data_IF_518957275094
#
_entry.id   IF_518957275094
#
_cell.length_a   1.000
_cell.length_b   1.000
_cell.length_c   1.000
_cell.angle_alpha   90.00
_cell.angle_beta   90.00
_cell.angle_gamma   90.00
#
_symmetry.space_group_name_H-M   'P 1'
#
loop_
_entity.id
_entity.type
_entity.pdbx_description
1 polymer ?
#
# COMPACT_ATOMS: atom_id res chain seq x y z
N UNK A 1 3.54 76.43 -46.35
CA UNK A 1 3.82 77.90 -45.92
C UNK A 1 3.35 78.52 -44.07
N UNK A 2 3.94 78.57 -43.49
CA UNK A 2 3.49 78.81 -42.28
C UNK A 2 1.82 78.98 -41.15
N UNK A 3 1.91 79.11 -40.45
CA UNK A 3 2.67 79.06 -38.78
C UNK A 3 1.34 78.92 -37.97
N UNK A 4 1.99 78.13 -36.87
CA UNK A 4 2.23 79.00 -35.27
C UNK A 4 1.16 79.12 -34.61
N UNK A 5 0.89 77.91 -33.21
CA UNK A 5 0.90 78.09 -31.86
C UNK A 5 -0.57 79.23 -31.60
N UNK A 6 -1.05 78.67 -30.65
CA UNK A 6 -0.85 78.91 -28.71
C UNK A 6 -2.10 78.97 -28.28
N UNK A 7 -1.63 78.71 -26.92
CA UNK A 7 -2.34 77.87 -25.61
C UNK A 7 -3.67 78.69 -25.18
N UNK A 8 -4.29 77.91 -24.10
CA UNK A 8 -5.08 78.29 -23.03
C UNK A 8 -5.00 77.43 -22.00
N UNK A 9 -4.09 77.83 -21.07
CA UNK A 9 -3.40 76.84 -19.57
C UNK A 9 -5.47 76.72 -18.49
N UNK A 10 -5.93 75.51 -18.20
CA UNK A 10 -6.98 75.63 -17.00
C UNK A 10 -6.40 75.05 -16.01
N UNK A 11 -5.61 75.34 -14.64
CA UNK A 11 -5.96 75.20 -13.70
C UNK A 11 -7.04 74.18 -12.44
N UNK A 12 -6.46 73.25 -12.27
CA UNK A 12 -7.60 73.06 -11.65
C UNK A 12 -7.33 71.09 -10.57
N UNK A 13 -6.89 71.76 -9.37
CA UNK A 13 -7.16 70.19 -8.44
C UNK A 13 -6.77 68.90 -8.46
N UNK A 14 -5.41 68.43 -7.93
CA UNK A 14 -5.27 67.10 -7.38
C UNK A 14 -6.06 66.54 -6.34
N UNK A 15 -6.56 65.76 -6.32
CA UNK A 15 -7.42 65.63 -5.30
C UNK A 15 -6.98 63.85 -5.23
N UNK A 16 -5.79 63.76 -4.28
CA UNK A 16 -5.47 62.63 -3.60
C UNK A 16 -6.15 61.80 -2.66
N UNK A 17 -6.27 60.30 -3.34
CA UNK A 17 -6.64 59.16 -2.76
C UNK A 17 -5.33 58.02 -2.69
N UNK A 18 -5.27 58.10 -1.25
CA UNK A 18 -4.61 57.10 -0.47
C UNK A 18 -4.53 55.92 -1.58
N UNK A 19 -3.24 55.52 -1.83
CA UNK A 19 -3.04 54.29 -2.54
C UNK A 19 -2.87 53.03 -1.16
N UNK A 20 -4.30 52.58 -0.48
CA UNK A 20 -4.08 51.72 0.37
C UNK A 20 -2.61 50.29 -0.17
N UNK A 21 -2.11 50.16 0.20
CA UNK A 21 -1.31 48.90 -0.09
C UNK A 21 -1.47 47.73 0.61
N UNK A 22 -2.42 47.07 -0.16
CA UNK A 22 -3.07 45.91 0.31
C UNK A 22 -1.72 44.39 0.38
N UNK A 23 -1.02 44.53 1.01
CA UNK A 23 -0.21 43.13 0.87
C UNK A 23 -1.51 42.41 1.25
N UNK A 24 -1.79 41.20 0.20
CA UNK A 24 -2.27 40.37 -0.03
C UNK A 24 -1.18 39.01 0.77
N UNK A 25 -1.29 38.99 1.97
CA UNK A 25 -0.04 38.00 2.59
C UNK A 25 -0.75 36.47 1.76
N UNK A 26 -0.21 36.04 1.16
CA UNK A 26 0.09 34.91 0.66
C UNK A 26 0.64 33.95 1.46
N UNK A 27 -0.62 33.54 2.48
CA UNK A 27 -0.26 32.29 3.66
C UNK A 27 0.17 31.55 2.40
N UNK A 28 1.44 31.30 2.86
CA UNK A 28 1.96 29.74 2.93
C UNK A 28 1.61 28.75 3.82
N UNK A 29 0.09 28.37 2.57
CA UNK A 29 -0.14 27.15 3.08
C UNK A 29 1.15 26.23 3.45
N UNK A 30 1.77 25.54 4.31
CA UNK A 30 2.68 24.65 4.38
C UNK A 30 2.08 23.38 4.20
N UNK A 31 2.38 22.75 3.12
CA UNK A 31 1.67 21.46 3.09
C UNK A 31 1.90 20.33 3.97
N UNK A 32 0.98 20.14 4.72
CA UNK A 32 1.65 19.24 6.13
C UNK A 32 2.13 18.16 5.50
N UNK A 33 3.32 17.49 5.86
CA UNK A 33 3.97 16.22 5.53
C UNK A 33 3.12 15.64 6.41
N UNK A 34 2.32 14.10 6.17
CA UNK A 34 2.14 13.25 6.81
C UNK A 34 3.53 11.94 7.25
N UNK A 35 3.65 11.47 8.45
CA UNK A 35 4.13 10.63 9.10
C UNK A 35 3.72 9.16 8.78
N UNK A 36 5.32 8.63 8.63
CA UNK A 36 4.99 6.82 8.58
C UNK A 36 4.10 6.68 10.31
N UNK A 37 2.95 6.28 10.07
CA UNK A 37 2.26 5.25 11.47
C UNK A 37 3.25 4.63 12.03
N UNK A 38 3.06 4.99 13.24
CA UNK A 38 3.74 4.14 14.26
C UNK A 38 3.36 2.75 15.00
N UNK A 39 2.00 2.40 13.95
CA UNK A 39 1.50 0.99 14.56
C UNK A 39 0.87 0.40 13.50
N UNK A 40 1.29 -1.17 12.61
CA UNK A 40 0.47 -1.49 11.91
C UNK A 40 -0.36 -2.59 12.12
N UNK A 41 -1.69 -3.61 11.57
CA UNK A 41 -2.10 -4.42 11.49
C UNK A 41 -0.99 -5.77 11.37
N UNK A 42 -1.21 -6.67 12.29
CA UNK A 42 -0.53 -7.57 11.61
C UNK A 42 -1.68 -8.98 11.77
N UNK A 43 -1.42 -10.22 10.73
CA UNK A 43 -1.78 -11.25 10.84
C UNK A 43 -1.20 -12.15 11.00
N UNK A 44 -1.61 -13.31 11.84
CA UNK A 44 -0.55 -14.49 12.48
C UNK A 44 -0.67 -15.17 11.30
N UNK A 45 0.45 -16.48 11.37
CA UNK A 45 0.89 -16.89 10.03
C UNK A 45 -0.12 -18.59 9.86
N UNK A 46 -1.06 -18.81 10.93
CA UNK A 46 -2.28 -19.72 10.33
C UNK A 46 -3.33 -19.07 10.62
N UNK A 47 -3.22 -17.46 10.11
CA UNK A 47 -4.45 -17.07 9.59
C UNK A 47 -5.60 -16.81 10.24
N UNK A 48 -5.34 -16.68 11.82
CA UNK A 48 -6.69 -17.02 12.73
C UNK A 48 -6.73 -15.63 13.52
N UNK A 49 -5.71 -15.25 13.50
CA UNK A 49 -5.24 -14.47 14.59
C UNK A 49 -5.05 -12.77 14.59
N UNK A 50 -5.41 -11.97 14.88
CA UNK A 50 -5.21 -9.94 14.56
C UNK A 50 -4.72 -9.47 15.88
N UNK A 51 -3.74 -8.76 15.67
CA UNK A 51 -2.72 -8.08 16.78
C UNK A 51 -2.72 -6.56 16.08
N UNK A 52 -2.60 -5.59 16.85
CA UNK A 52 -1.79 -4.59 16.08
C UNK A 52 -0.31 -4.42 16.97
N UNK A 53 0.90 -4.06 15.93
CA UNK A 53 2.17 -3.92 16.96
C UNK A 53 2.57 -2.71 16.47
N UNK A 54 3.97 -2.35 16.86
CA UNK A 54 4.61 -1.27 16.37
C UNK A 54 5.85 -1.47 14.98
N UNK A 55 5.54 -0.49 14.61
CA UNK A 55 6.23 -0.76 13.64
C UNK A 55 8.10 -0.04 13.87
N UNK A 56 8.42 0.48 14.94
CA UNK A 56 9.57 0.64 15.36
C UNK A 56 10.22 -0.51 16.27
N UNK A 57 9.39 -1.14 16.88
CA UNK A 57 9.73 -2.04 17.89
C UNK A 57 9.36 -3.46 17.54
N UNK A 58 8.57 -3.85 16.34
CA UNK A 58 8.14 -5.02 16.48
C UNK A 58 7.08 -5.83 17.32
N UNK A 59 6.83 -4.93 18.57
CA UNK A 59 6.37 -5.32 19.47
C UNK A 59 4.98 -5.69 19.73
N UNK A 60 4.29 -5.85 20.33
CA UNK A 60 2.90 -6.23 20.45
C UNK A 60 2.26 -4.94 20.89
N UNK A 61 1.28 -4.25 20.69
CA UNK A 61 0.66 -3.07 21.09
C UNK A 61 -0.91 -3.55 21.52
N UNK A 62 -1.71 -3.93 20.69
CA UNK A 62 -2.75 -4.36 21.20
C UNK A 62 -3.46 -5.87 20.70
N UNK A 63 -3.29 -6.78 21.43
CA UNK A 63 -4.27 -8.05 21.03
C UNK A 63 -5.71 -7.99 20.63
N UNK A 64 -6.12 -8.22 18.97
CA UNK A 64 -7.43 -8.32 18.30
C UNK A 64 -8.07 -9.84 18.74
N UNK A 65 -7.18 -10.34 18.52
CA UNK A 65 -7.71 -12.23 18.87
C UNK A 65 -8.24 -12.52 17.63
N UNK A 66 -8.86 -13.61 17.47
CA UNK A 66 -9.55 -14.55 16.56
C UNK A 66 -9.95 -13.97 15.33
N UNK A 67 -10.14 -13.99 14.76
CA UNK A 67 -10.72 -13.13 12.97
C UNK A 67 -12.10 -14.32 13.29
N UNK A 68 -12.75 -14.48 14.07
CA UNK A 68 -14.29 -14.30 14.03
C UNK A 68 -15.16 -14.02 13.14
N UNK A 69 -15.97 -14.66 12.29
CA UNK A 69 -17.13 -14.45 11.31
C UNK A 69 -16.69 -14.48 9.64
N UNK A 70 -15.72 -15.37 9.66
CA UNK A 70 -15.58 -16.18 8.46
C UNK A 70 -17.03 -17.02 8.07
N UNK A 71 -17.30 -17.00 6.41
CA UNK A 71 -18.36 -17.38 5.93
C UNK A 71 -17.66 -18.45 4.78
N UNK A 72 -17.32 -20.10 5.32
CA UNK A 72 -17.45 -20.53 3.76
C UNK A 72 -15.32 -20.96 4.23
N UNK A 73 -15.27 -19.82 4.85
CA UNK A 73 -13.40 -19.84 5.09
C UNK A 73 -13.22 -20.20 6.26
N UNK A 74 -11.99 -20.77 6.90
CA UNK A 74 -11.12 -21.94 7.73
C UNK A 74 -10.27 -20.22 8.49
N UNK A 75 -9.71 -19.45 7.53
CA UNK A 75 -8.46 -18.65 8.01
C UNK A 75 -8.41 -17.50 7.20
N UNK A 76 -7.62 -16.63 7.53
CA UNK A 76 -7.50 -15.42 6.39
C UNK A 76 -5.86 -15.93 6.15
N UNK A 77 -5.89 -14.99 4.27
CA UNK A 77 -4.47 -15.23 3.95
C UNK A 77 -3.60 -14.19 3.61
N UNK A 78 -3.93 -13.09 3.65
CA UNK A 78 -3.88 -11.93 3.73
C UNK A 78 -4.61 -10.65 4.15
N UNK A 79 -4.48 -9.55 3.82
CA UNK A 79 -5.12 -7.92 4.64
C UNK A 79 -3.95 -6.33 3.98
N UNK A 80 -5.04 -5.87 3.84
CA UNK A 80 -4.42 -4.65 3.35
C UNK A 80 -5.91 -3.61 4.03
N UNK A 81 -5.24 -2.50 3.78
CA UNK A 81 -6.04 -1.31 3.80
C UNK A 81 -5.92 -0.49 2.66
N UNK A 82 -7.60 -0.13 2.43
CA UNK A 82 -7.68 0.19 0.88
C UNK A 82 -7.80 1.75 1.33
N UNK A 83 -6.92 2.59 -0.04
CA UNK A 83 -6.56 3.88 0.54
C UNK A 83 -7.91 4.50 0.47
N UNK A 84 -9.11 4.13 -0.90
CA UNK A 84 -10.28 4.55 -0.97
C UNK A 84 -11.46 4.74 0.21
N UNK A 85 -11.30 4.37 0.83
CA UNK A 85 -12.32 4.18 2.41
C UNK A 85 -11.64 3.99 3.74
N UNK A 86 -10.30 3.53 3.89
CA UNK A 86 -9.50 3.42 4.65
C UNK A 86 -10.05 2.15 5.96
N UNK A 87 -10.41 1.15 4.99
CA UNK A 87 -10.61 -0.12 5.81
C UNK A 87 -9.85 -1.06 5.68
N UNK A 88 -9.47 -1.95 6.71
CA UNK A 88 -8.65 -3.26 6.31
C UNK A 88 -9.55 -4.25 5.90
N UNK A 89 -9.20 -4.52 4.51
CA UNK A 89 -9.99 -5.97 4.02
C UNK A 89 -9.06 -6.96 4.30
N UNK A 90 -9.75 -8.61 4.32
CA UNK A 90 -8.92 -9.63 4.54
C UNK A 90 -9.14 -10.22 2.83
N UNK A 91 -8.97 -11.32 3.11
CA UNK A 91 -9.00 -12.11 1.91
C UNK A 91 -9.00 -13.41 2.44
N UNK A 92 -9.77 -14.73 2.24
CA UNK A 92 -10.12 -16.09 3.39
C UNK A 92 -9.50 -17.30 2.41
N UNK A 93 -9.08 -18.17 2.88
CA UNK A 93 -8.71 -19.44 1.88
C UNK A 93 -9.61 -19.94 0.90
N UNK A 94 -10.56 -20.00 0.96
CA UNK A 94 -11.40 -20.13 -0.29
C UNK A 94 -12.16 -18.83 -0.30
N UNK A 95 -11.70 -17.90 -1.24
CA UNK A 95 -11.32 -16.37 -1.64
C UNK A 95 -12.92 -15.72 -0.65
N UNK A 96 -13.14 -15.84 0.24
CA UNK A 96 -14.09 -15.03 0.94
C UNK A 96 -13.27 -13.21 0.82
N UNK A 97 -13.62 -12.43 0.94
CA UNK A 97 -13.46 -10.52 1.32
C UNK A 97 -13.98 -10.32 2.20
N UNK A 98 -12.80 -10.26 3.21
CA UNK A 98 -14.28 -9.46 4.41
C UNK A 98 -13.98 -7.93 4.91
N UNK A 99 -14.07 -7.59 5.58
CA UNK A 99 -13.97 -6.20 5.97
C UNK A 99 -13.57 -6.46 7.83
N UNK A 100 -12.59 -6.03 8.31
CA UNK A 100 -11.43 -6.13 9.84
C UNK A 100 -12.12 -5.50 10.14
N UNK A 101 -12.63 -5.59 11.54
CA UNK A 101 -12.85 -4.76 12.85
C UNK A 101 -11.63 -4.04 13.65
N UNK A 102 -10.89 -3.00 13.33
CA UNK A 102 -9.84 -3.08 14.08
C UNK A 102 -10.03 -2.82 15.67
N UNK A 103 -10.96 -2.62 15.66
CA UNK A 103 -11.43 -2.84 17.14
C UNK A 103 -10.98 -4.13 18.37
N UNK A 104 -11.48 -4.96 17.42
CA UNK A 104 -11.93 -6.40 17.90
C UNK A 104 -11.16 -7.35 17.23
N UNK A 105 -10.92 -7.51 16.08
CA UNK A 105 -10.34 -8.08 14.69
C UNK A 105 -11.53 -8.88 14.31
N UNK A 106 -13.08 -8.54 14.59
CA UNK A 106 -14.33 -9.57 13.91
C UNK A 106 -13.95 -9.08 12.44
N UNK A 107 -14.34 -10.44 11.40
CA UNK A 107 -14.50 -10.27 10.04
C UNK A 107 -15.95 -10.20 9.78
N UNK A 108 -16.23 -9.61 8.68
CA UNK A 108 -17.48 -9.53 7.60
C UNK A 108 -17.84 -9.93 6.39
N UNK A 109 -17.83 -10.63 5.73
CA UNK A 109 -17.76 -11.04 4.22
C UNK A 109 -18.41 -10.27 3.40
N UNK A 110 -18.00 -9.39 2.91
CA UNK A 110 -18.49 -8.14 2.09
C UNK A 110 -18.29 -8.70 0.18
N UNK A 111 -17.54 -9.61 0.09
CA UNK A 111 -17.38 -10.42 -1.34
C UNK A 111 -17.11 -11.24 -1.40
N UNK A 112 -17.02 -12.12 -2.47
CA UNK A 112 -16.30 -13.67 -3.00
C UNK A 112 -15.20 -13.49 -4.13
N UNK A 113 -14.21 -14.23 -4.43
CA UNK A 113 -13.30 -14.53 -5.67
C UNK A 113 -14.25 -14.98 -6.19
N UNK A 114 -14.47 -15.27 -7.70
CA UNK A 114 -15.00 -16.20 -8.51
C UNK A 114 -14.17 -16.79 -9.20
N UNK A 115 -12.85 -16.77 -8.71
CA UNK A 115 -11.62 -17.74 -9.30
C UNK A 115 -11.11 -18.31 -8.20
N UNK A 116 -10.98 -19.72 -7.97
CA UNK A 116 -10.28 -20.05 -6.87
C UNK A 116 -8.71 -20.09 -6.57
N UNK A 117 -8.41 -19.85 -5.67
CA UNK A 117 -7.25 -19.33 -5.30
C UNK A 117 -6.58 -20.62 -5.43
N UNK A 118 -5.06 -20.43 -6.13
CA UNK A 118 -4.17 -21.74 -6.04
C UNK A 118 -2.70 -21.36 -5.43
N UNK A 119 -2.33 -22.24 -4.66
CA UNK A 119 -1.22 -22.40 -4.03
C UNK A 119 -1.23 -22.61 -2.59
N UNK A 120 -0.01 -22.33 -1.54
CA UNK A 120 -0.32 -22.18 -0.22
C UNK A 120 0.01 -20.78 0.47
N UNK A 121 0.90 -19.73 -0.40
CA UNK A 121 1.29 -18.64 0.23
C UNK A 121 1.04 -17.78 -0.75
N UNK A 122 0.58 -16.11 -0.62
CA UNK A 122 0.03 -15.51 -1.18
C UNK A 122 0.24 -13.88 -0.43
N UNK A 123 0.27 -13.47 -1.81
CA UNK A 123 0.51 -11.53 -1.08
C UNK A 123 -1.41 -10.95 -1.84
N UNK A 124 -1.24 -10.22 -0.65
CA UNK A 124 -2.73 -9.03 -1.22
C UNK A 124 -2.53 -8.12 -0.70
N UNK A 125 -3.04 -6.90 -1.41
CA UNK A 125 -2.32 -5.40 -1.72
C UNK A 125 -3.62 -4.73 -2.34
N UNK A 126 -3.97 -3.15 -1.91
CA UNK A 126 -5.01 -2.72 -2.86
C UNK A 126 -3.62 -1.61 -3.76
N UNK A 127 -4.33 -1.60 -5.06
CA UNK A 127 -3.98 -0.85 -6.07
C UNK A 127 -4.89 0.67 -5.54
N UNK A 128 -4.22 2.00 -5.41
CA UNK A 128 -4.69 3.21 -5.05
C UNK A 128 -5.17 3.92 -6.24
N UNK A 129 -4.67 3.49 -7.47
CA UNK A 129 -4.99 4.48 -8.71
C UNK A 129 -5.88 3.49 -8.99
N UNK A 130 -6.09 2.24 -9.15
CA UNK A 130 -7.06 1.30 -9.73
C UNK A 130 -8.40 1.05 -9.02
N UNK A 131 -8.10 1.61 -7.27
CA UNK A 131 -8.85 0.79 -6.84
C UNK A 131 -9.50 -0.56 -6.75
N UNK A 132 -8.48 -1.53 -6.98
CA UNK A 132 -8.47 -3.09 -6.82
C UNK A 132 -7.66 -3.95 -6.17
N UNK A 133 -8.10 -5.09 -5.54
CA UNK A 133 -7.32 -5.76 -4.86
C UNK A 133 -6.94 -6.30 -5.64
N UNK A 134 -5.11 -6.72 -5.34
CA UNK A 134 -4.36 -7.26 -5.95
C UNK A 134 -4.43 -8.89 -4.85
N UNK A 135 -3.87 -9.55 -5.74
CA UNK A 135 -4.29 -11.25 -5.22
C UNK A 135 -2.90 -12.22 -5.74
N UNK A 136 -1.78 -12.24 -5.01
CA UNK A 136 -0.65 -12.91 -5.79
C UNK A 136 -0.85 -14.12 -5.02
N UNK A 137 -0.01 -15.36 -5.90
CA UNK A 137 0.62 -16.84 -5.19
C UNK A 137 1.86 -17.43 -5.40
N UNK A 138 2.28 -18.48 -4.54
CA UNK A 138 3.61 -18.81 -4.95
C UNK A 138 3.27 -19.80 -5.97
N UNK A 139 2.34 -19.97 -6.67
CA UNK A 139 2.33 -20.93 -7.94
C UNK A 139 2.38 -20.03 -9.13
N UNK A 140 2.61 -18.42 -9.07
CA UNK A 140 2.10 -17.30 -9.95
C UNK A 140 1.43 -17.02 -10.49
N UNK A 141 0.00 -17.36 -9.74
CA UNK A 141 -1.33 -16.72 -9.40
C UNK A 141 -1.67 -15.19 -9.43
N UNK A 142 -2.14 -14.50 -10.13
CA UNK A 142 -2.39 -13.10 -10.21
C UNK A 142 -3.68 -13.07 -10.79
N UNK A 143 -4.39 -12.57 -9.74
CA UNK A 143 -5.82 -11.98 -9.42
C UNK A 143 -5.82 -10.54 -9.54
N UNK A 144 -7.09 -9.81 -9.90
CA UNK A 144 -7.36 -8.31 -9.48
C UNK A 144 -9.34 -8.84 -9.31
N UNK A 145 -9.40 -7.85 -8.08
CA UNK A 145 -11.08 -7.98 -7.70
C UNK A 145 -11.09 -6.75 -7.31
N UNK A 146 -12.35 -6.26 -7.35
CA UNK A 146 -13.19 -4.69 -7.50
C UNK A 146 -14.00 -5.37 -6.51
N UNK A 147 -13.99 -4.69 -5.11
CA UNK A 147 -14.26 -4.71 -3.97
C UNK A 147 -15.61 -4.06 -3.53
N UNK A 148 -15.47 -2.46 -4.58
CA UNK A 148 -16.68 -1.92 -4.76
C UNK A 148 -18.16 -2.16 -5.30
N UNK A 149 -18.48 -3.20 -5.96
CA UNK A 149 -18.99 -3.78 -7.06
C UNK A 149 -19.94 -4.85 -6.25
N UNK A 150 -21.13 -4.77 -6.27
CA UNK A 150 -21.98 -5.78 -6.00
C UNK A 150 -22.24 -7.07 -6.17
N UNK A 151 -21.69 -7.52 -7.69
CA UNK A 151 -21.10 -8.85 -8.08
C UNK A 151 -19.91 -9.06 -8.16
N UNK A 152 -19.30 -10.09 -7.57
CA UNK A 152 -17.88 -10.46 -8.02
C UNK A 152 -17.46 -10.23 -8.80
N UNK A 153 -16.84 -9.34 -9.29
CA UNK A 153 -15.39 -9.27 -10.73
C UNK A 153 -14.28 -9.34 -10.44
N UNK A 154 -13.70 -10.81 -9.96
CA UNK A 154 -12.26 -11.63 -9.92
C UNK A 154 -11.93 -11.30 -11.79
N UNK A 155 -10.93 -10.75 -11.95
CA UNK A 155 -10.43 -10.73 -13.12
C UNK A 155 -8.78 -11.83 -13.05
N UNK A 156 -8.64 -12.44 -14.14
CA UNK A 156 -7.27 -13.74 -14.25
C UNK A 156 -6.45 -13.09 -15.02
N UNK A 157 -5.52 -12.63 -14.22
CA UNK A 157 -3.91 -11.82 -14.99
C UNK A 157 -3.17 -12.43 -15.79
N UNK A 158 -1.84 -12.12 -16.30
CA UNK A 158 -0.90 -13.40 -17.08
C UNK A 158 -0.57 -13.45 -15.05
N UNK A 159 0.02 -14.84 -15.90
CA UNK A 159 0.82 -15.14 -14.65
C UNK A 159 2.17 -14.39 -14.33
N UNK A 160 2.48 -14.44 -13.20
CA UNK A 160 3.79 -14.00 -12.87
C UNK A 160 5.10 -14.84 -13.60
N UNK A 161 5.76 -14.05 -14.03
CA UNK A 161 6.39 -14.23 -15.25
C UNK A 161 8.11 -13.72 -15.12
N UNK A 162 9.39 -14.53 -15.55
CA UNK A 162 10.62 -13.73 -15.79
C UNK A 162 10.78 -14.32 -17.29
N UNK A 163 10.75 -13.39 -18.58
CA UNK A 163 10.26 -13.59 -19.57
C UNK A 163 9.53 -14.39 -20.38
N UNK A 164 8.21 -14.54 -19.95
CA UNK A 164 7.60 -15.41 -20.29
C UNK A 164 7.44 -16.64 -19.27
N UNK A 165 8.66 -17.42 -18.62
CA UNK A 165 8.49 -17.93 -17.68
C UNK A 165 8.29 -17.70 -16.52
N UNK A 166 6.80 -18.60 -16.28
CA UNK A 166 5.90 -19.05 -15.08
C UNK A 166 6.85 -18.83 -13.79
N UNK A 167 7.05 -17.53 -12.74
CA UNK A 167 7.28 -17.45 -11.55
C UNK A 167 6.74 -18.15 -10.43
N UNK A 168 7.58 -18.98 -9.52
CA UNK A 168 7.09 -19.63 -8.31
C UNK A 168 7.78 -18.95 -7.18
N UNK A 169 6.93 -18.96 -6.16
CA UNK A 169 7.43 -18.44 -4.85
C UNK A 169 7.63 -16.90 -4.98
N UNK A 170 6.28 -15.91 -5.51
CA UNK A 170 6.63 -14.93 -5.03
C UNK A 170 5.15 -14.62 -4.39
N UNK A 171 5.44 -14.62 -3.29
CA UNK A 171 4.44 -14.41 -1.90
C UNK A 171 3.95 -13.46 -1.34
N UNK A 172 4.40 -12.25 -1.56
CA UNK A 172 3.86 -10.90 -1.38
C UNK A 172 4.05 -9.67 -2.30
N UNK A 173 3.30 -8.70 -2.17
CA UNK A 173 3.11 -7.81 -2.96
C UNK A 173 2.82 -6.24 -1.88
N UNK A 174 2.91 -5.23 -2.59
CA UNK A 174 2.83 -4.12 -1.87
C UNK A 174 2.87 -2.86 -3.47
N UNK A 175 1.73 -1.76 -3.13
CA UNK A 175 1.92 -1.05 -4.20
C UNK A 175 2.36 0.41 -3.38
N UNK A 176 3.04 0.88 -4.46
CA UNK A 176 3.39 2.19 -3.98
C UNK A 176 2.09 3.40 -3.99
N UNK A 177 2.29 4.68 -3.62
CA UNK A 177 1.35 5.82 -3.71
C UNK A 177 0.21 5.72 -2.99
N UNK A 178 0.04 5.23 -1.91
CA UNK A 178 -0.93 5.49 -0.97
C UNK A 178 -2.16 6.27 -0.49
N UNK A 179 -2.40 6.77 -2.17
CA UNK A 179 -2.98 8.46 -2.00
C UNK A 179 -4.69 7.94 -2.89
N UNK A 180 -4.87 8.66 -2.60
CA UNK A 180 -6.67 8.72 -3.47
C UNK A 180 -6.22 9.85 -5.05
N UNK A 181 -4.89 10.37 -5.45
CA UNK A 181 -5.07 11.20 -6.30
C UNK A 181 -4.80 10.53 -7.63
N UNK A 182 -5.62 10.92 -8.68
CA UNK A 182 -5.48 10.25 -9.57
C UNK A 182 -4.45 10.60 -10.57
N UNK A 183 -3.96 11.30 -10.53
CA UNK A 183 -2.38 11.87 -10.57
C UNK A 183 -1.20 10.96 -10.72
N UNK A 184 -1.00 10.91 -8.97
CA UNK A 184 0.18 9.96 -8.66
C UNK A 184 0.62 8.61 -9.16
N UNK A 185 -0.26 7.87 -10.02
CA UNK A 185 0.59 6.48 -10.61
C UNK A 185 0.73 5.48 -9.58
N UNK A 186 0.59 3.82 -9.60
CA UNK A 186 1.07 3.17 -8.54
C UNK A 186 2.42 2.40 -9.29
N UNK A 187 3.29 2.02 -8.85
CA UNK A 187 4.24 0.49 -9.07
C UNK A 187 3.69 -0.02 -7.93
N UNK A 188 3.84 -1.45 -8.92
CA UNK A 188 3.97 -2.97 -7.51
C UNK A 188 5.27 -3.23 -7.66
N UNK A 189 5.36 -3.35 -6.22
CA UNK A 189 6.77 -4.27 -5.83
C UNK A 189 6.02 -5.58 -4.83
N UNK A 190 6.93 -6.68 -5.42
CA UNK A 190 6.66 -8.00 -5.05
C UNK A 190 8.12 -8.51 -3.98
N UNK A 191 7.29 -9.64 -3.46
CA UNK A 191 8.74 -10.35 -2.46
C UNK A 191 9.30 -11.67 -3.53
N UNK A 192 10.36 -12.10 -4.84
CA UNK A 192 10.12 -13.71 -4.65
C UNK A 192 11.28 -14.20 -3.84
N UNK A 193 10.58 -15.29 -2.55
CA UNK A 193 11.35 -15.81 -1.69
C UNK A 193 12.16 -16.94 -2.37
N UNK A 194 11.54 -17.43 -3.28
CA UNK A 194 12.30 -18.54 -4.03
C UNK A 194 13.65 -18.13 -4.63
N UNK A 195 13.85 -16.71 -5.29
CA UNK A 195 15.23 -16.13 -5.96
C UNK A 195 15.52 -15.38 -4.43
N UNK A 196 14.90 -14.80 -3.17
CA UNK A 196 15.61 -13.64 -2.54
C UNK A 196 15.67 -12.65 -2.89
N UNK A 197 14.44 -12.01 -4.17
CA UNK A 197 14.80 -10.93 -4.78
C UNK A 197 13.69 -9.73 -4.45
N UNK A 198 13.40 -8.80 -3.86
CA UNK A 198 12.54 -7.37 -4.82
C UNK A 198 12.39 -7.58 -5.98
N UNK A 199 11.16 -7.52 -6.50
CA UNK A 199 11.01 -7.39 -8.26
C UNK A 199 9.86 -6.63 -8.21
N UNK A 200 9.95 -5.60 -9.63
CA UNK A 200 9.06 -4.97 -9.92
C UNK A 200 8.00 -5.71 -10.49
N UNK A 201 6.73 -5.65 -10.57
CA UNK A 201 5.93 -5.91 -11.90
C UNK A 201 5.53 -5.21 -12.48
N UNK A 202 6.29 -5.38 -13.94
CA UNK A 202 5.29 -4.05 -14.79
C UNK A 202 5.38 -4.84 -16.13
N UNK A 203 4.33 -4.81 -16.66
CA UNK A 203 2.99 -4.13 -16.67
C UNK A 203 2.78 -5.10 -16.03
N UNK A 204 1.60 -4.49 -14.53
CA UNK A 204 0.81 -5.81 -13.33
C UNK A 204 0.24 -6.48 -13.94
N UNK A 205 -0.44 -6.27 -14.98
CA UNK A 205 -1.89 -6.94 -15.37
C UNK A 205 -0.90 -8.34 -16.15
N UNK A 206 0.09 -8.03 -16.81
CA UNK A 206 0.79 -9.23 -17.52
C UNK A 206 2.06 -9.86 -17.14
N UNK A 207 2.02 -9.73 -15.40
CA UNK A 207 2.43 -10.63 -14.60
C UNK A 207 3.92 -10.20 -14.63
N UNK A 208 4.48 -9.60 -15.67
CA UNK A 208 5.80 -9.64 -16.08
C UNK A 208 6.80 -9.17 -14.43
N UNK A 209 8.15 -9.68 -14.41
CA UNK A 209 8.92 -9.40 -13.06
C UNK A 209 10.30 -8.93 -13.74
N UNK A 210 10.48 -7.74 -13.44
CA UNK A 210 12.11 -7.03 -13.05
C UNK A 210 12.32 -6.97 -12.10
N UNK A 211 13.88 -7.36 -11.99
CA UNK A 211 14.25 -7.49 -10.51
C UNK A 211 14.98 -6.63 -10.00
N UNK A 212 14.48 -5.83 -9.06
CA UNK A 212 15.40 -4.55 -8.69
C UNK A 212 15.97 -5.13 -7.46
N UNK A 213 16.25 -6.07 -6.93
CA UNK A 213 17.13 -6.46 -6.57
C UNK A 213 17.23 -7.48 -5.33
N UNK A 214 18.59 -8.07 -4.46
CA UNK A 214 18.37 -9.23 -3.78
C UNK A 214 18.48 -9.02 -2.16
N UNK A 215 17.83 -9.30 -0.94
CA UNK A 215 17.46 -8.80 -0.06
C UNK A 215 18.31 -9.80 1.25
N UNK A 216 18.69 -10.48 0.54
CA UNK A 216 19.81 -11.36 1.38
C UNK A 216 20.27 -13.07 1.41
N UNK A 217 20.28 -13.51 2.49
CA UNK A 217 20.25 -14.99 2.14
C UNK A 217 18.93 -15.72 2.59
N UNK A 218 19.02 -17.00 2.17
CA UNK A 218 17.62 -17.60 2.02
C UNK A 218 16.56 -17.06 2.91
N UNK A 219 15.36 -16.95 2.38
CA UNK A 219 14.26 -16.60 3.67
C UNK A 219 13.69 -18.48 3.72
N UNK A 220 12.63 -18.27 4.42
CA UNK A 220 11.37 -18.90 4.61
C UNK A 220 10.33 -18.54 3.31
N UNK A 221 9.38 -19.51 3.11
CA UNK A 221 8.44 -18.68 2.05
C UNK A 221 7.53 -17.86 2.64
N UNK A 222 7.25 -17.32 3.86
CA UNK A 222 6.21 -17.03 4.72
C UNK A 222 6.92 -15.10 4.67
N UNK A 223 6.03 -14.72 4.08
CA UNK A 223 6.54 -12.93 3.95
C UNK A 223 4.89 -12.20 3.64
N UNK A 224 4.85 -10.80 4.73
CA UNK A 224 4.21 -10.18 4.34
C UNK A 224 5.17 -8.63 4.01
N UNK A 225 4.51 -8.05 2.96
CA UNK A 225 4.80 -6.70 2.40
C UNK A 225 3.95 -5.40 2.30
N UNK A 226 4.04 -4.42 2.42
CA UNK A 226 3.19 -3.54 2.42
C UNK A 226 4.24 -1.84 2.30
N UNK A 227 3.54 -1.14 1.47
CA UNK A 227 4.60 0.00 0.69
C UNK A 227 3.95 1.48 1.92
N UNK A 228 4.06 1.98 2.21
CA UNK A 228 3.49 3.33 2.97
C UNK A 228 4.04 4.56 2.38
N UNK A 229 2.55 4.86 1.94
CA UNK A 229 3.23 6.24 1.62
C UNK A 229 3.11 7.79 2.99
N UNK A 230 4.15 8.73 3.09
CA UNK A 230 4.23 9.60 3.54
C UNK A 230 4.06 10.84 2.27
N UNK A 231 2.33 11.90 2.33
CA UNK A 231 2.04 12.46 2.28
C UNK A 231 2.76 13.80 2.07
N UNK A 232 2.66 14.81 1.01
CA UNK A 232 2.86 16.21 1.09
C UNK A 232 1.30 16.74 0.76
N UNK A 233 0.44 17.21 1.16
CA UNK A 233 -0.64 17.57 0.97
C UNK A 233 -1.19 16.38 0.48
N UNK A 234 -2.08 15.98 -0.81
CA UNK A 234 -2.86 15.03 -1.18
C UNK A 234 -2.14 13.63 -2.12
N UNK A 235 -0.75 14.42 -2.03
CA UNK A 235 0.03 13.45 -2.58
C UNK A 235 0.44 12.77 -1.88
N UNK A 236 1.38 11.38 -2.16
CA UNK A 236 2.39 10.79 -1.79
C UNK A 236 3.68 11.49 -1.96
N UNK A 237 5.05 11.85 -1.39
CA UNK A 237 5.66 12.17 -1.35
C UNK A 237 6.99 11.38 -1.18
N UNK A 238 7.00 10.23 -0.61
CA UNK A 238 7.80 9.36 -0.40
C UNK A 238 7.53 8.00 -0.33
N UNK A 239 8.05 6.94 -0.66
CA UNK A 239 7.14 5.57 -0.26
C UNK A 239 7.98 4.73 0.81
N UNK A 240 7.99 4.08 1.77
CA UNK A 240 8.96 3.39 2.12
C UNK A 240 7.98 1.71 2.23
N UNK A 241 9.17 0.81 2.13
CA UNK A 241 8.33 -0.53 2.00
C UNK A 241 8.77 -1.51 3.84
N UNK A 242 8.26 -1.86 4.16
CA UNK A 242 7.87 -2.54 5.25
C UNK A 242 7.65 -4.61 4.99
N UNK A 243 8.67 -5.01 5.43
CA UNK A 243 8.00 -6.81 5.58
C UNK A 243 8.50 -7.56 6.76
N UNK A 244 7.31 -8.51 7.14
CA UNK A 244 7.49 -9.49 7.55
C UNK A 244 7.98 -10.55 6.95
N UNK A 245 9.18 -11.32 7.75
CA UNK A 245 9.74 -12.49 7.06
C UNK A 245 10.05 -13.44 8.51
N UNK A 246 9.63 -14.40 7.79
CA UNK A 246 9.83 -15.51 8.50
C UNK A 246 11.00 -16.50 8.12
N UNK A 247 11.85 -16.73 9.16
CA UNK A 247 13.13 -17.79 8.38
C UNK A 247 12.93 -19.31 8.29
N UNK A 248 13.81 -20.08 7.47
CA UNK A 248 13.61 -21.24 7.09
C UNK A 248 13.34 -22.21 7.94
N UNK A 249 14.12 -22.36 9.23
CA UNK A 249 13.76 -23.41 10.10
C UNK A 249 12.63 -23.13 10.91
N UNK A 250 11.83 -21.87 11.00
CA UNK A 250 10.41 -21.80 11.78
C UNK A 250 10.86 -20.63 12.76
N UNK A 251 10.21 -20.56 13.51
CA UNK A 251 9.91 -18.98 14.39
C UNK A 251 9.51 -17.66 14.21
N UNK A 252 9.37 -16.81 14.89
CA UNK A 252 8.89 -15.65 14.76
C UNK A 252 9.43 -15.16 13.91
N UNK A 253 8.53 -13.79 13.18
CA UNK A 253 9.29 -13.23 12.13
C UNK A 253 10.06 -11.73 12.17
N UNK A 254 10.65 -11.60 11.64
CA UNK A 254 11.63 -10.24 11.85
C UNK A 254 10.84 -9.13 10.97
N UNK A 255 10.41 -8.32 11.38
CA UNK A 255 10.79 -6.69 10.90
C UNK A 255 11.45 -6.04 10.05
N UNK A 256 11.46 -5.83 8.87
CA UNK A 256 12.43 -5.42 7.56
C UNK A 256 12.00 -3.72 7.24
N UNK A 257 13.22 -2.85 7.00
CA UNK A 257 12.64 -1.69 6.33
C UNK A 257 13.32 -2.09 5.24
N UNK A 258 12.47 -2.30 3.66
CA UNK A 258 12.89 -2.19 2.48
C UNK A 258 12.97 -0.96 1.52
N UNK A 259 14.30 -0.81 0.71
CA UNK A 259 14.88 -0.35 -0.51
C UNK A 259 13.79 -0.96 -1.40
N UNK A 260 13.11 -0.35 -1.94
CA UNK A 260 12.48 -0.69 -2.99
C UNK A 260 13.52 -1.14 -4.49
N UNK A 261 14.05 0.09 -4.53
CA UNK A 261 14.81 0.02 -5.73
C UNK A 261 16.08 -1.22 -5.91
N UNK A 262 17.01 -1.14 -4.52
CA UNK A 262 17.85 -1.77 -4.45
C UNK A 262 17.73 -3.39 -3.95
N UNK A 263 16.12 -3.50 -3.37
CA UNK A 263 16.18 -4.49 -2.82
C UNK A 263 16.53 -4.83 -1.50
N UNK A 264 17.34 -3.89 -1.00
CA UNK A 264 17.78 -4.12 0.42
C UNK A 264 17.26 -3.97 1.93
N UNK A 265 17.30 -5.15 2.62
CA UNK A 265 16.59 -4.92 3.76
C UNK A 265 17.37 -4.26 4.92
N UNK A 266 16.73 -3.59 5.57
CA UNK A 266 17.27 -2.89 7.11
C UNK A 266 16.40 -3.65 8.16
N UNK A 267 16.96 -4.14 8.84
CA UNK A 267 16.08 -5.28 10.11
C UNK A 267 15.78 -4.02 11.27
N UNK A 268 14.55 -3.69 11.32
CA UNK A 268 14.10 -3.35 12.19
C UNK A 268 13.97 -3.69 14.00
N UNK A 269 13.24 -4.86 14.02
CA UNK A 269 12.51 -5.94 14.92
C UNK A 269 12.47 -7.36 14.88
N UNK A 270 12.92 -7.70 15.55
CA UNK A 270 12.29 -9.25 15.75
C UNK A 270 10.88 -9.33 16.67
N UNK A 271 9.53 -9.95 15.76
CA UNK A 271 8.53 -9.61 16.62
C UNK A 271 8.43 -10.53 17.80
N UNK A 272 7.80 -10.03 18.96
CA UNK A 272 7.22 -10.85 20.23
C UNK A 272 5.96 -11.70 19.96
N UNK A 273 5.51 -11.43 18.67
CA UNK A 273 4.17 -12.51 18.10
C UNK A 273 4.48 -12.65 16.60
N UNK A 274 3.80 -14.10 16.57
CA UNK A 274 3.22 -14.73 15.25
C UNK A 274 2.22 -13.30 14.20
N UNK A 275 3.24 -13.11 13.35
CA UNK A 275 3.00 -11.97 12.31
C UNK A 275 3.53 -12.73 11.37
N UNK A 276 2.71 -12.92 10.37
CA UNK A 276 2.86 -13.54 8.89
C UNK A 276 2.76 -12.37 7.78
N UNK A 277 1.73 -11.57 7.97
CA UNK A 277 1.22 -10.56 7.16
C UNK A 277 1.21 -9.14 7.73
N UNK A 278 1.11 -8.21 7.26
CA UNK A 278 0.47 -6.79 7.63
C UNK A 278 0.54 -5.80 7.04
N UNK A 279 -0.74 -5.02 7.68
CA UNK A 279 -1.26 -3.80 6.96
C UNK A 279 -0.70 -2.41 7.36
N UNK A 280 -0.84 -1.59 6.82
CA UNK A 280 0.21 -0.28 7.55
C UNK A 280 -1.14 0.49 7.11
N UNK A 281 -1.34 1.68 8.03
CA UNK A 281 -2.40 3.02 8.31
C UNK A 281 -2.08 3.25 7.13
N UNK A 282 -2.97 3.81 5.89
CA UNK A 282 -2.71 4.69 4.88
C UNK A 282 -2.84 6.01 5.27
N UNK A 283 -1.83 7.19 5.12
CA UNK A 283 -2.34 8.56 4.96
C UNK A 283 -3.66 8.67 4.25
N UNK A 284 -4.49 10.10 5.28
CA UNK A 284 -5.68 10.12 4.76
C UNK A 284 -5.37 11.66 4.47
#
# INVERSE_FOLDING_TARGET
MRQRTRHLIALGAVTALTAGSGLAAVGSAQAATSTIPKSALGLSSNGKNLTTFSLTTGKRTKALGQAKGLVGDVRLIGIDERPADHKVYAVGDKGGIYVVNRGNGVVRKVSQLSVALEGTYFGVDFNPAADRLRIISDTGQNLRHDVSQPAPTTAVDGPLNYDGTVATGVTAAGYTNSDNDPSSGTTLFNLDMTRDQVVQQVPANSGNLLVSGPFGPRQGPVAGFDVVGTNSGTRTADNTGFASIRPTGGGLATLYRVNLLSGKFTKVAKFDKDIADLAIPQPR
#
